data_IF_180365870753
#
_entry.id   IF_180365870753
#
_cell.length_a   1.000
_cell.length_b   1.000
_cell.length_c   1.000
_cell.angle_alpha   90.00
_cell.angle_beta   90.00
_cell.angle_gamma   90.00
#
_symmetry.space_group_name_H-M   'P 1'
#
loop_
_entity.id
_entity.type
_entity.pdbx_description
1 polymer ?
#
# COMPACT_ATOMS: atom_id res chain seq x y z
N UNK A 1 6.79 -26.17 -18.37
CA UNK A 1 5.98 -25.39 -17.59
C UNK A 1 6.47 -24.01 -17.76
N UNK A 2 7.47 -23.60 -17.21
CA UNK A 2 7.92 -22.20 -17.36
C UNK A 2 7.42 -21.65 -18.59
N UNK A 3 8.16 -22.00 -19.91
CA UNK A 3 7.30 -21.30 -21.08
C UNK A 3 5.75 -21.30 -21.17
N UNK A 4 5.09 -22.51 -20.92
CA UNK A 4 3.38 -22.53 -20.86
C UNK A 4 3.12 -21.24 -20.34
N UNK A 5 3.66 -20.96 -18.96
CA UNK A 5 2.88 -19.86 -18.02
C UNK A 5 3.41 -18.79 -18.66
N UNK A 6 4.36 -18.44 -19.51
CA UNK A 6 4.45 -17.32 -19.78
C UNK A 6 4.06 -17.25 -21.27
N UNK A 7 3.34 -18.38 -22.38
CA UNK A 7 2.79 -17.97 -23.38
C UNK A 7 1.30 -17.86 -22.57
N UNK A 8 0.79 -18.49 -21.85
CA UNK A 8 -0.43 -18.33 -20.91
C UNK A 8 -0.69 -16.72 -20.53
N UNK A 9 0.51 -16.30 -19.66
CA UNK A 9 0.53 -14.81 -19.18
C UNK A 9 0.39 -14.05 -20.33
N UNK A 10 0.71 -14.50 -21.44
CA UNK A 10 0.73 -13.18 -22.69
C UNK A 10 -0.22 -13.50 -23.20
N UNK A 11 -1.06 -14.48 -23.39
CA UNK A 11 -2.55 -14.94 -23.98
C UNK A 11 -1.82 -15.23 -25.30
N UNK A 12 -0.53 -15.12 -25.50
CA UNK A 12 0.13 -15.18 -26.96
C UNK A 12 1.20 -15.69 -27.40
N UNK A 13 1.99 -15.33 -28.30
CA UNK A 13 3.73 -15.53 -28.49
C UNK A 13 4.59 -14.43 -27.94
N UNK A 14 3.84 -13.42 -27.70
CA UNK A 14 4.75 -12.05 -27.71
C UNK A 14 3.68 -10.93 -26.63
N UNK A 15 4.13 -10.12 -25.98
CA UNK A 15 3.27 -8.85 -25.37
C UNK A 15 2.75 -8.38 -26.23
N UNK A 16 1.17 -8.51 -26.62
CA UNK A 16 0.55 -7.54 -27.67
C UNK A 16 -1.05 -7.15 -26.46
N UNK A 17 -2.11 -6.87 -27.63
CA UNK A 17 -3.25 -6.29 -26.96
C UNK A 17 -3.74 -7.45 -25.93
N UNK A 18 -3.67 -8.26 -25.83
CA UNK A 18 -4.39 -9.56 -25.17
C UNK A 18 -3.75 -9.19 -23.40
N UNK A 19 -1.90 -9.18 -23.90
CA UNK A 19 -1.64 -8.80 -22.27
C UNK A 19 -2.13 -7.62 -21.62
N UNK A 20 -2.29 -6.34 -22.28
CA UNK A 20 -2.50 -5.12 -22.33
C UNK A 20 -3.79 -5.22 -21.30
N UNK A 21 -4.92 -5.39 -22.00
CA UNK A 21 -6.28 -5.51 -21.56
C UNK A 21 -6.38 -6.37 -20.16
N UNK A 22 -5.54 -7.66 -19.61
CA UNK A 22 -5.75 -8.70 -18.99
C UNK A 22 -4.79 -7.94 -17.86
N UNK A 23 -3.77 -7.29 -17.93
CA UNK A 23 -3.14 -6.08 -17.21
C UNK A 23 -3.92 -5.21 -16.81
N UNK A 24 -4.35 -4.55 -17.40
CA UNK A 24 -5.32 -3.13 -16.66
C UNK A 24 -6.21 -4.02 -16.06
N UNK A 25 -7.08 -4.60 -16.42
CA UNK A 25 -7.96 -5.97 -15.20
C UNK A 25 -7.59 -6.10 -14.03
N UNK A 26 -6.47 -6.78 -14.70
CA UNK A 26 -5.87 -7.05 -12.78
C UNK A 26 -5.34 -5.60 -12.02
N UNK A 27 -4.53 -4.94 -12.73
CA UNK A 27 -4.31 -3.77 -11.73
C UNK A 27 -5.64 -3.32 -11.46
N UNK A 28 -6.81 -3.42 -12.10
CA UNK A 28 -7.89 -2.89 -11.37
C UNK A 28 -8.47 -3.58 -10.25
N UNK A 29 -8.20 -4.94 -10.35
CA UNK A 29 -9.16 -5.81 -9.04
C UNK A 29 -7.87 -5.62 -8.15
N UNK A 30 -6.37 -5.41 -8.61
CA UNK A 30 -5.84 -5.78 -7.29
C UNK A 30 -5.86 -4.67 -5.83
N UNK A 31 -5.69 -3.77 -6.40
CA UNK A 31 -5.74 -2.30 -4.78
C UNK A 31 -7.34 -2.78 -4.41
N UNK A 32 -8.04 -3.13 -4.71
CA UNK A 32 -9.22 -3.57 -3.86
C UNK A 32 -8.74 -4.92 -3.14
N UNK A 33 -8.09 -6.16 -3.64
CA UNK A 33 -7.68 -7.21 -2.90
C UNK A 33 -7.03 -6.79 -1.73
N UNK A 34 -6.12 -5.82 -1.86
CA UNK A 34 -5.01 -5.02 -1.07
C UNK A 34 -5.72 -4.57 -0.21
N UNK A 35 -6.97 -3.92 -0.54
CA UNK A 35 -7.73 -3.02 0.67
C UNK A 35 -8.47 -4.06 1.66
N UNK A 36 -8.89 -5.43 0.80
CA UNK A 36 -9.29 -6.93 1.93
C UNK A 36 -8.25 -7.02 2.88
N UNK A 37 -7.31 -6.99 2.20
CA UNK A 37 -5.97 -7.76 2.91
C UNK A 37 -5.47 -6.75 4.27
N UNK A 38 -5.85 -5.20 3.72
CA UNK A 38 -5.40 -4.53 4.96
C UNK A 38 -6.36 -4.68 6.48
N UNK A 39 -7.80 -5.15 5.60
CA UNK A 39 -8.82 -5.03 6.83
C UNK A 39 -8.66 -6.19 7.85
N UNK A 40 -8.24 -7.42 7.21
CA UNK A 40 -7.81 -9.05 7.61
C UNK A 40 -6.66 -8.20 8.76
N UNK A 41 -5.40 -7.82 7.92
CA UNK A 41 -4.37 -7.05 8.85
C UNK A 41 -4.41 -6.21 10.08
N UNK A 42 -5.24 -5.44 10.35
CA UNK A 42 -6.08 -4.56 10.90
C UNK A 42 -6.87 -5.42 12.10
N UNK A 43 -7.79 -6.20 11.38
CA UNK A 43 -8.06 -7.23 12.71
C UNK A 43 -7.38 -7.39 13.58
N UNK A 44 -6.36 -8.49 12.90
CA UNK A 44 -5.41 -9.13 13.79
C UNK A 44 -4.49 -8.27 14.53
N UNK A 45 -4.02 -7.36 14.14
CA UNK A 45 -3.40 -6.29 15.07
C UNK A 45 -4.72 -5.83 15.82
N UNK A 46 -5.37 -5.49 15.82
CA UNK A 46 -6.71 -5.39 17.14
C UNK A 46 -7.08 -5.72 17.66
N UNK A 47 -6.43 -7.12 18.03
CA UNK A 47 -6.56 -8.47 18.60
C UNK A 47 -5.49 -8.27 20.10
N UNK A 48 -4.27 -8.23 19.11
CA UNK A 48 -2.86 -8.36 19.93
C UNK A 48 -2.63 -6.59 20.89
N UNK A 49 -3.54 -5.62 19.92
CA UNK A 49 -2.80 -4.12 20.01
C UNK A 49 -1.15 -3.98 19.25
N UNK A 50 -1.00 -3.02 19.44
CA UNK A 50 0.15 -2.29 19.24
C UNK A 50 1.21 -2.94 19.94
N UNK A 51 2.50 -3.04 19.20
CA UNK A 51 3.59 -2.95 20.11
C UNK A 51 4.29 -1.40 20.89
N UNK A 52 5.45 -1.43 21.94
CA UNK A 52 6.28 0.01 21.75
C UNK A 52 7.62 -0.35 21.74
N UNK A 53 8.27 0.60 21.78
CA UNK A 53 9.78 0.95 21.79
C UNK A 53 9.96 0.09 22.78
N UNK A 54 9.91 -0.26 23.84
CA UNK A 54 10.54 -0.96 24.45
C UNK A 54 10.37 -2.62 24.65
N UNK A 55 9.82 -2.86 24.00
CA UNK A 55 8.91 -4.35 23.90
C UNK A 55 8.41 -4.86 24.77
N UNK A 56 8.24 -4.42 25.68
CA UNK A 56 7.34 -4.90 27.17
C UNK A 56 5.86 -4.55 27.06
N UNK A 57 5.15 -5.27 28.28
CA UNK A 57 3.61 -5.36 27.61
C UNK A 57 3.39 -3.63 28.28
N UNK A 58 2.56 -3.39 27.13
CA UNK A 58 2.07 -1.36 27.31
C UNK A 58 0.54 -1.63 28.19
N UNK A 59 0.05 -2.87 28.45
CA UNK A 59 -1.22 -2.96 29.07
C UNK A 59 -1.40 -2.12 30.79
N UNK A 60 -0.09 -1.58 30.95
CA UNK A 60 -0.22 -1.08 32.54
C UNK A 60 -0.55 0.33 31.84
N UNK A 61 -0.42 1.04 30.94
CA UNK A 61 -0.37 2.33 30.40
C UNK A 61 -0.70 2.84 28.97
N UNK A 62 -2.04 2.34 28.80
CA UNK A 62 -2.43 2.67 27.51
C UNK A 62 -3.16 4.16 27.87
N UNK A 63 -3.44 4.63 26.53
CA UNK A 63 -3.79 6.16 26.36
C UNK A 63 -4.75 6.03 25.38
N UNK A 64 -6.07 6.73 25.17
CA UNK A 64 -6.88 6.45 24.29
C UNK A 64 -6.33 6.71 22.45
N UNK A 65 -6.49 6.19 21.78
CA UNK A 65 -6.47 6.59 19.80
C UNK A 65 -6.68 8.06 19.92
N UNK A 66 -7.97 8.59 20.05
CA UNK A 66 -8.56 9.73 19.96
C UNK A 66 -8.13 10.80 21.55
N UNK A 67 -7.07 12.01 21.85
CA UNK A 67 -6.86 12.69 20.47
C UNK A 67 -5.36 12.82 19.97
N UNK A 68 -5.24 12.03 20.96
CA UNK A 68 -3.39 11.61 20.85
C UNK A 68 -2.68 11.06 19.86
N UNK A 69 -3.14 9.74 19.43
CA UNK A 69 -2.74 9.41 17.89
C UNK A 69 -3.05 10.05 16.24
N UNK A 70 -4.63 10.47 16.76
CA UNK A 70 -5.12 11.37 15.72
C UNK A 70 -4.41 12.40 15.34
N UNK A 71 -3.67 13.72 16.22
CA UNK A 71 -3.38 14.80 16.48
C UNK A 71 -2.19 14.19 15.63
N UNK A 72 -1.03 13.41 16.18
CA UNK A 72 0.16 12.94 15.98
C UNK A 72 0.22 12.33 14.13
N UNK A 73 -1.01 11.19 13.68
CA UNK A 73 -1.05 11.19 12.27
C UNK A 73 -1.29 11.69 11.29
N UNK A 74 -2.05 13.20 11.80
CA UNK A 74 -2.56 14.23 11.05
C UNK A 74 -1.41 14.88 10.74
N UNK A 75 -0.35 15.08 11.51
CA UNK A 75 0.54 15.83 11.14
C UNK A 75 1.89 15.22 10.54
N UNK A 76 1.79 13.96 10.78
CA UNK A 76 2.73 12.82 9.83
C UNK A 76 1.86 12.81 8.31
N UNK A 77 0.70 12.97 7.70
CA UNK A 77 -0.13 13.28 6.98
C UNK A 77 0.34 14.22 5.55
N UNK A 78 -0.02 15.35 6.53
CA UNK A 78 0.55 17.22 6.30
C UNK A 78 2.06 16.83 5.96
N UNK A 79 2.80 16.36 6.61
CA UNK A 79 4.37 16.12 6.09
C UNK A 79 4.51 15.33 4.71
N UNK A 80 3.57 14.17 4.58
CA UNK A 80 3.73 13.85 3.45
C UNK A 80 2.52 14.04 1.81
N UNK A 81 2.13 14.57 2.35
CA UNK A 81 1.55 15.52 1.77
C UNK A 81 1.99 16.84 0.67
N UNK A 82 2.81 17.14 1.83
CA UNK A 82 3.77 18.11 1.30
C UNK A 82 4.61 17.80 0.68
N UNK A 83 5.27 16.61 0.96
CA UNK A 83 6.15 16.15 0.31
C UNK A 83 5.58 15.48 -1.04
N UNK A 84 5.07 15.29 -1.57
CA UNK A 84 4.11 14.65 -2.51
C UNK A 84 4.06 15.93 -3.67
N UNK A 85 3.58 16.94 -3.03
CA UNK A 85 3.42 18.53 -3.76
C UNK A 85 4.09 18.48 -4.31
N UNK A 86 5.46 18.69 -3.58
CA UNK A 86 6.86 19.50 -4.05
C UNK A 86 7.21 18.22 -5.52
N UNK A 87 7.34 16.77 -5.11
CA UNK A 87 7.54 16.23 -6.41
C UNK A 87 6.80 16.77 -7.72
N UNK A 88 5.42 16.40 -7.05
CA UNK A 88 4.43 16.89 -8.81
C UNK A 88 4.73 18.03 -8.98
N UNK A 89 5.00 19.25 -8.50
CA UNK A 89 5.02 20.61 -8.80
C UNK A 89 6.24 21.29 -9.34
N UNK A 90 7.38 20.79 -8.78
CA UNK A 90 8.98 21.42 -9.07
C UNK A 90 9.50 20.45 -9.77
N UNK A 91 9.45 19.03 -10.01
CA UNK A 91 10.11 18.09 -10.76
C UNK A 91 9.38 16.73 -10.73
N UNK A 92 7.63 17.03 -11.69
CA UNK A 92 7.01 15.71 -11.69
C UNK A 92 8.16 14.75 -12.47
N UNK A 93 8.75 14.69 -13.23
CA UNK A 93 9.64 13.11 -13.64
C UNK A 93 10.48 12.86 -13.04
N UNK A 94 10.98 13.37 -11.74
CA UNK A 94 12.47 13.58 -10.87
C UNK A 94 12.67 11.37 -10.88
N UNK A 95 10.99 11.21 -10.27
CA UNK A 95 11.15 9.46 -10.06
C UNK A 95 11.09 8.73 -11.35
N UNK A 96 10.72 9.56 -12.71
CA UNK A 96 10.14 8.32 -14.16
C UNK A 96 11.78 8.46 -14.68
N UNK A 97 12.00 7.21 -15.26
CA UNK A 97 12.60 7.11 -16.23
C UNK A 97 12.46 7.54 -17.63
N UNK A 98 13.38 8.33 -18.54
CA UNK A 98 13.25 8.93 -19.71
C UNK A 98 12.35 7.86 -20.44
#
# INVERSE_FOLDING_TARGET
IGESIVLWLWGGFSVNNATLNRFYSFHFILPFIILFLVLIHLMFLHSTGSTNPMGLNSNMNKIPFNPYYIIKDLLGFIIMLFSLILICFFNPYMLSDP
#
